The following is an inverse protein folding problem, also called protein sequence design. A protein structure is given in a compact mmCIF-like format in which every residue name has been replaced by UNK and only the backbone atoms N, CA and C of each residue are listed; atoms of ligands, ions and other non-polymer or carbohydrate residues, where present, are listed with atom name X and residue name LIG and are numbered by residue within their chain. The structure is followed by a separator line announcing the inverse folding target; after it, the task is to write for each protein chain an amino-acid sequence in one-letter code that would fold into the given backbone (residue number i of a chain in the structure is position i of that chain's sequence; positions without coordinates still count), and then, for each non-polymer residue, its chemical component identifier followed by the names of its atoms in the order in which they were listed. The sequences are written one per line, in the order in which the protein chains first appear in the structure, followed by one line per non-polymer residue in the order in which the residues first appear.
data_IF_850390976499
#
_entry.id   IF_850390976499
#
_cell.length_a   1.000
_cell.length_b   1.000
_cell.length_c   1.000
_cell.angle_alpha   90.00
_cell.angle_beta   90.00
_cell.angle_gamma   90.00
#
_symmetry.space_group_name_H-M   'P 1'
#
loop_
_entity.id
_entity.type
_entity.pdbx_description
1 polymer ?
#
# COMPACT_ATOMS: atom_id res chain seq x y z
N UNK A 1 8.03 25.26 -12.22
CA UNK A 1 7.49 23.88 -10.90
C UNK A 1 7.36 22.47 -11.26
N UNK A 2 7.67 21.39 -11.13
CA UNK A 2 7.48 20.12 -11.35
C UNK A 2 6.15 19.81 -10.31
N UNK A 3 4.90 19.93 -11.21
CA UNK A 3 3.66 19.52 -9.75
C UNK A 3 3.84 18.04 -9.59
N UNK A 4 4.26 17.92 -7.95
CA UNK A 4 4.73 16.87 -7.68
C UNK A 4 2.93 15.83 -7.60
N UNK A 5 2.58 14.41 -8.38
CA UNK A 5 1.54 13.76 -8.67
C UNK A 5 1.81 12.65 -6.84
N UNK A 6 0.63 13.03 -5.82
CA UNK A 6 0.31 12.71 -5.01
C UNK A 6 -0.53 11.12 -4.95
N UNK A 7 -0.40 10.01 -4.65
CA UNK A 7 -1.76 9.14 -3.97
C UNK A 7 -1.98 9.14 -3.13
N UNK A 8 -3.00 8.78 -2.95
CA UNK A 8 -3.52 8.34 -1.39
C UNK A 8 -4.92 7.07 -1.10
N UNK A 9 -4.13 6.37 -0.49
CA UNK A 9 -5.04 5.21 -0.07
C UNK A 9 -5.29 5.56 1.55
N UNK A 10 -6.47 5.85 1.67
CA UNK A 10 -7.48 5.61 3.19
C UNK A 10 -7.54 4.81 3.61
N UNK A 11 -7.98 4.49 4.84
CA UNK A 11 -8.08 3.31 6.00
C UNK A 11 -9.52 3.14 5.88
N UNK A 12 -10.69 4.14 4.88
CA UNK A 12 -11.93 4.04 5.26
C UNK A 12 -12.31 3.49 3.53
N UNK A 13 -13.62 3.46 3.57
CA UNK A 13 -14.29 3.33 1.77
C UNK A 13 -13.96 4.91 1.21
N UNK A 14 -12.57 4.53 0.38
CA UNK A 14 -12.20 5.53 -0.52
C UNK A 14 -12.95 5.45 -2.04
N UNK A 15 -13.30 4.59 -2.52
CA UNK A 15 -13.62 3.56 -4.04
C UNK A 15 -14.84 4.86 -4.22
N UNK A 16 -14.98 4.87 -5.59
CA UNK A 16 -16.26 5.43 -6.13
C UNK A 16 -17.42 4.56 -6.16
N UNK A 17 -18.50 4.81 -5.56
CA UNK A 17 -19.65 3.03 -5.11
C UNK A 17 -20.39 3.43 -6.62
N UNK A 18 -20.35 4.27 -6.98
CA UNK A 18 -21.22 4.53 -8.54
C UNK A 18 -20.60 4.27 -9.77
N UNK A 19 -19.07 3.52 -9.74
CA UNK A 19 -18.20 3.07 -10.60
C UNK A 19 -17.65 1.66 -10.04
N UNK A 20 -17.56 1.07 -11.32
CA UNK A 20 -16.83 -0.40 -11.22
C UNK A 20 -15.58 -0.30 -10.55
N UNK A 21 -14.86 -1.71 -10.67
CA UNK A 21 -13.67 -1.53 -10.15
C UNK A 21 -12.81 -0.95 -11.84
N UNK A 22 -12.99 -1.82 -12.57
CA UNK A 22 -12.38 -0.96 -14.23
C UNK A 22 -12.44 0.74 -13.97
N UNK A 23 -13.30 1.52 -13.63
CA UNK A 23 -14.13 2.26 -13.48
C UNK A 23 -13.24 3.33 -12.22
N UNK A 24 -13.22 2.81 -11.39
CA UNK A 24 -12.14 3.54 -10.09
C UNK A 24 -11.05 3.47 -10.20
N UNK A 25 -9.93 2.53 -11.20
CA UNK A 25 -8.82 2.49 -11.35
C UNK A 25 -8.21 3.14 -12.31
N UNK A 26 -9.57 3.51 -13.48
CA UNK A 26 -9.22 4.08 -13.95
C UNK A 26 -9.18 5.53 -14.42
N UNK A 27 -10.25 6.22 -13.54
CA UNK A 27 -10.38 7.52 -12.53
C UNK A 27 -9.51 8.19 -12.69
N UNK A 28 -8.21 8.47 -12.19
CA UNK A 28 -7.34 9.05 -12.47
C UNK A 28 -6.65 9.42 -13.90
N UNK A 29 -6.43 8.23 -14.45
CA UNK A 29 -5.85 8.46 -15.86
C UNK A 29 -6.59 9.23 -16.83
N UNK A 30 -8.12 9.01 -16.54
CA UNK A 30 -9.38 9.53 -17.46
C UNK A 30 -9.20 11.07 -17.04
N UNK A 31 -8.87 11.75 -15.78
CA UNK A 31 -8.98 12.97 -15.56
C UNK A 31 -7.54 13.64 -15.90
N UNK A 32 -6.42 12.95 -16.49
CA UNK A 32 -5.32 13.44 -16.65
C UNK A 32 -5.01 13.36 -18.37
N UNK A 33 -6.52 12.80 -19.05
CA UNK A 33 -6.63 12.98 -19.93
C UNK A 33 -6.32 11.77 -21.32
N UNK A 34 -5.80 10.68 -20.23
CA UNK A 34 -4.74 9.62 -20.76
C UNK A 34 -5.81 9.82 -22.42
N UNK A 35 -5.24 8.91 -23.38
CA UNK A 35 -5.54 8.37 -24.37
C UNK A 35 -6.01 6.88 -24.11
N UNK A 36 -7.23 6.08 -24.21
CA UNK A 36 -8.17 5.65 -24.24
C UNK A 36 -6.96 3.92 -24.45
N UNK A 37 -6.45 3.45 -25.07
CA UNK A 37 -5.69 2.67 -25.44
C UNK A 37 -4.63 2.68 -24.11
N UNK A 38 -3.76 3.63 -23.57
CA UNK A 38 -2.68 3.70 -22.31
C UNK A 38 -3.71 3.15 -21.25
N UNK A 39 -4.90 4.12 -21.26
CA UNK A 39 -6.08 3.35 -20.35
C UNK A 39 -6.40 2.03 -20.00
N UNK A 40 -6.45 1.63 -20.98
CA UNK A 40 -7.08 -0.07 -21.22
C UNK A 40 -5.61 -0.74 -20.64
N UNK A 41 -4.76 -0.48 -20.98
CA UNK A 41 -3.00 -1.20 -21.04
C UNK A 41 -3.23 -1.47 -19.58
N UNK A 42 -2.55 -0.16 -18.78
CA UNK A 42 -2.88 0.07 -17.47
C UNK A 42 -3.56 -0.40 -16.04
N UNK A 43 -5.16 -0.39 -17.14
CA UNK A 43 -5.46 -0.97 -15.87
C UNK A 43 -5.84 -2.38 -15.94
N UNK A 44 -5.91 -3.15 -17.22
CA UNK A 44 -5.51 -4.24 -17.20
C UNK A 44 -4.42 -4.97 -16.41
N UNK A 45 -3.55 -4.03 -16.65
CA UNK A 45 -2.07 -4.91 -15.92
C UNK A 45 -2.19 -4.67 -14.42
N UNK A 46 -3.25 -3.67 -14.00
CA UNK A 46 -3.11 -3.67 -12.31
C UNK A 46 -4.55 -4.60 -12.01
N UNK A 47 -5.29 -4.67 -12.48
CA UNK A 47 -6.27 -5.75 -12.54
C UNK A 47 -5.52 -7.32 -12.01
N UNK A 48 -4.66 -7.32 -12.92
CA UNK A 48 -4.11 -8.65 -12.95
C UNK A 48 -3.19 -8.91 -12.06
N UNK A 49 -1.81 -7.47 -11.81
CA UNK A 49 -1.41 -7.87 -10.68
C UNK A 49 -1.77 -7.84 -9.25
N UNK A 50 -3.17 -7.31 -9.00
CA UNK A 50 -4.06 -7.25 -8.04
C UNK A 50 -4.87 -8.30 -7.62
N UNK A 51 -4.67 -9.52 -8.23
CA UNK A 51 -5.42 -10.84 -8.52
C UNK A 51 -7.49 -10.34 -8.33
N UNK A 52 -7.34 -9.73 -9.44
CA UNK A 52 -8.85 -8.58 -9.53
C UNK A 52 -9.64 -8.84 -10.81
N UNK A 53 -8.76 -9.89 -11.33
CA UNK A 53 -9.61 -10.80 -12.78
C UNK A 53 -10.74 -11.41 -12.43
N UNK A 54 -11.94 -10.86 -13.68
CA UNK A 54 -13.03 -11.40 -13.63
C UNK A 54 -14.39 -10.37 -12.54
N UNK A 55 -14.07 -9.18 -11.61
CA UNK A 55 -14.16 -8.67 -11.12
C UNK A 55 -14.41 -7.09 -11.45
N UNK A 56 -13.54 -6.94 -13.17
CA UNK A 56 -13.54 -5.57 -13.55
C UNK A 56 -15.17 -4.93 -13.54
N UNK A 57 -16.33 -5.23 -13.91
CA UNK A 57 -17.52 -5.07 -14.00
C UNK A 57 -18.52 -4.72 -12.47
N UNK A 58 -17.73 -5.47 -11.50
CA UNK A 58 -18.54 -5.30 -10.47
C UNK A 58 -17.94 -4.01 -9.64
N UNK A 59 -19.04 -3.44 -8.53
CA UNK A 59 -18.85 -2.07 -7.84
C UNK A 59 -18.73 -2.57 -6.44
N UNK A 60 -18.29 -1.70 -5.88
CA UNK A 60 -17.54 -1.77 -4.73
C UNK A 60 -18.26 -2.70 -3.43
N UNK A 61 -20.27 -2.23 -3.56
CA UNK A 61 -21.25 -3.25 -2.38
C UNK A 61 -20.93 -4.79 -2.94
N UNK A 62 -19.95 -4.68 -4.02
CA UNK A 62 -20.06 -6.58 -4.47
C UNK A 62 -18.97 -6.88 -3.96
N UNK A 63 -17.79 -5.99 -3.58
CA UNK A 63 -16.38 -6.92 -3.36
C UNK A 63 -16.67 -6.63 -1.83
N UNK A 64 -15.26 -8.18 -1.58
CA UNK A 64 -15.12 -7.95 -0.36
C UNK A 64 -14.27 -6.82 0.25
N UNK A 65 -14.45 -6.51 1.92
CA UNK A 65 -13.40 -5.15 1.82
C UNK A 65 -11.88 -5.32 1.92
N UNK A 66 -11.18 -6.91 1.76
CA UNK A 66 -9.51 -7.20 0.82
C UNK A 66 -9.72 -6.93 -0.76
N UNK A 67 -10.65 -7.07 -1.45
CA UNK A 67 -10.85 -6.63 -2.59
C UNK A 67 -11.03 -5.22 -2.77
N UNK A 68 -11.61 -5.04 -2.08
CA UNK A 68 -12.05 -2.73 -2.33
C UNK A 68 -10.33 -2.35 -1.94
N UNK A 69 -9.99 -2.92 -0.99
CA UNK A 69 -8.38 -2.55 -0.77
C UNK A 69 -7.78 -2.59 -1.75
N UNK A 70 -7.54 -3.74 -2.52
CA UNK A 70 -7.10 -3.86 -4.01
C UNK A 70 -7.27 -2.87 -5.00
N UNK A 71 -8.05 -2.85 -5.01
CA UNK A 71 -8.92 -1.56 -5.82
C UNK A 71 -8.36 0.38 -5.41
N UNK A 72 -8.70 0.23 -4.22
CA UNK A 72 -7.75 1.53 -3.62
C UNK A 72 -6.56 1.91 -4.20
N UNK A 73 -5.77 0.45 -3.68
CA UNK A 73 -4.33 0.53 -3.92
C UNK A 73 -3.94 0.92 -5.40
N UNK A 74 -4.64 -0.71 -6.16
CA UNK A 74 -4.26 -0.22 -7.29
C UNK A 74 -5.10 1.06 -8.40
N UNK A 75 -5.88 2.02 -7.91
CA UNK A 75 -6.65 3.36 -8.22
C UNK A 75 -5.15 4.13 -8.20
N UNK A 76 -4.90 4.39 -6.61
CA UNK A 76 -3.65 5.36 -6.22
C UNK A 76 -2.50 4.92 -7.29
N UNK A 77 -2.12 3.39 -7.70
CA UNK A 77 -0.95 3.51 -8.70
C UNK A 77 -1.04 3.81 -9.67
N UNK A 78 -2.06 4.31 -10.68
CA UNK A 78 -2.47 3.88 -11.69
C UNK A 78 -2.07 5.07 -12.35
N UNK A 79 -2.32 5.78 -11.45
CA UNK A 79 -1.23 7.90 -12.26
C UNK A 79 0.43 8.22 -12.04
N UNK A 80 0.82 6.54 -11.70
CA UNK A 80 1.95 6.57 -11.62
C UNK A 80 2.59 7.83 -10.80
N UNK A 81 2.57 7.55 -9.04
CA UNK A 81 2.57 8.53 -8.34
C UNK A 81 3.97 9.00 -7.85
N UNK A 82 4.34 10.09 -8.14
CA UNK A 82 6.16 10.42 -7.10
C UNK A 82 5.70 10.51 -5.85
N UNK A 83 4.90 10.16 -5.09
CA UNK A 83 4.28 10.13 -4.03
C UNK A 83 3.26 9.13 -3.20
N UNK A 84 3.06 8.20 -2.58
CA UNK A 84 2.25 7.66 -2.55
C UNK A 84 2.21 7.17 -0.78
N UNK A 85 1.00 7.98 -0.31
CA UNK A 85 0.54 7.75 0.91
C UNK A 85 -0.76 6.85 1.60
N UNK A 86 -0.14 5.83 2.12
CA UNK A 86 -1.30 4.93 2.86
C UNK A 86 -1.78 5.07 4.19
N UNK A 87 -2.65 5.03 4.77
CA UNK A 87 -3.48 5.20 5.60
C UNK A 87 -3.55 4.00 6.66
N UNK A 88 -3.36 2.68 7.03
CA UNK A 88 -3.17 1.42 7.54
C UNK A 88 -3.87 0.67 6.87
N UNK A 89 -3.35 0.51 5.20
CA UNK A 89 -3.73 0.10 4.12
C UNK A 89 -4.35 -1.22 4.61
N UNK A 90 -3.34 -2.03 5.14
CA UNK A 90 -3.27 -3.85 5.19
C UNK A 90 -4.48 -4.00 6.62
N UNK A 91 -5.20 -3.54 7.06
CA UNK A 91 -6.07 -3.54 8.27
C UNK A 91 -7.26 -4.22 8.15
N UNK A 92 -7.76 -5.07 9.18
CA UNK A 92 -8.85 -5.65 8.99
C UNK A 92 -8.69 -6.66 7.93
N UNK A 93 -8.33 -7.28 7.44
CA UNK A 93 -7.51 -8.18 6.87
C UNK A 93 -7.14 -9.37 7.37
N UNK A 94 -7.25 -10.53 7.35
CA UNK A 94 -6.37 -11.55 7.78
C UNK A 94 -5.46 -12.20 7.58
N UNK A 95 -4.49 -12.86 8.16
CA UNK A 95 -2.89 -12.77 7.77
C UNK A 95 -2.92 -13.08 6.16
N UNK A 96 -3.51 -14.33 6.14
CA UNK A 96 -2.83 -15.16 4.48
C UNK A 96 -3.36 -14.10 3.57
N UNK A 97 -4.58 -13.45 3.37
CA UNK A 97 -5.14 -12.53 2.30
C UNK A 97 -4.13 -10.87 2.54
N UNK A 98 -3.85 -10.61 3.77
CA UNK A 98 -2.53 -9.53 3.83
C UNK A 98 -1.15 -9.77 3.49
N UNK A 99 -1.03 -10.94 3.53
CA UNK A 99 0.28 -11.33 3.19
C UNK A 99 0.28 -11.31 1.71
N UNK A 100 -0.31 -11.67 0.81
CA UNK A 100 -0.96 -12.12 -0.42
C UNK A 100 -0.64 -10.67 -1.11
N UNK A 101 -1.90 -9.34 -0.07
CA UNK A 101 -1.56 -8.54 -0.71
C UNK A 101 -0.44 -7.57 -0.52
N UNK A 102 0.50 -7.68 0.40
CA UNK A 102 2.01 -7.10 0.28
C UNK A 102 3.03 -7.81 -0.41
N UNK A 103 2.71 -9.26 -1.09
CA UNK A 103 3.72 -9.26 -1.81
C UNK A 103 2.99 -8.44 -3.13
N UNK A 104 1.80 -8.23 -3.37
CA UNK A 104 1.51 -7.40 -4.70
C UNK A 104 1.73 -5.56 -4.79
N UNK A 105 2.15 -5.56 -3.61
CA UNK A 105 2.10 -4.40 -3.27
C UNK A 105 3.79 -3.99 -3.78
N UNK A 106 4.36 -4.92 -3.48
CA UNK A 106 5.91 -4.72 -3.64
C UNK A 106 6.30 -4.88 -4.51
N UNK A 107 5.24 -5.97 -5.59
CA UNK A 107 5.70 -6.28 -7.35
C UNK A 107 5.15 -5.25 -7.37
N UNK A 108 4.01 -4.20 -7.53
CA UNK A 108 3.44 -3.00 -8.15
C UNK A 108 5.21 -1.82 -8.03
N UNK A 109 5.62 -1.77 -6.70
CA UNK A 109 6.17 -0.56 -6.55
C UNK A 109 7.86 -0.91 -6.83
N UNK A 110 7.62 -2.33 -7.02
CA UNK A 110 9.47 -2.56 -7.81
C UNK A 110 9.19 -1.89 -9.08
N UNK A 111 8.20 -2.03 -9.98
CA UNK A 111 8.22 -1.58 -11.04
C UNK A 111 8.23 0.29 -11.13
N UNK A 112 7.16 0.73 -10.76
CA UNK A 112 6.98 1.86 -10.35
C UNK A 112 8.30 3.44 -10.12
N UNK A 113 8.98 2.53 -8.44
CA UNK A 113 9.76 3.03 -7.83
C UNK A 113 9.29 4.19 -7.15
N UNK A 114 7.76 4.21 -7.20
CA UNK A 114 7.01 5.68 -6.23
C UNK A 114 7.48 5.35 -5.20
N UNK A 115 8.10 6.85 -4.68
CA UNK A 115 8.37 7.36 -3.09
C UNK A 115 6.88 7.02 -2.12
N UNK A 116 6.96 5.48 -1.43
CA UNK A 116 5.87 5.27 -0.60
C UNK A 116 5.80 5.56 1.03
N UNK A 117 4.98 6.05 1.41
CA UNK A 117 5.14 6.42 2.82
C UNK A 117 3.67 5.91 3.18
N UNK A 118 3.61 4.64 4.21
CA UNK A 118 2.66 4.01 5.09
C UNK A 118 2.51 4.42 6.56
N UNK A 119 1.37 4.33 7.16
CA UNK A 119 1.24 4.00 8.26
C UNK A 119 0.51 3.03 8.95
N UNK A 120 0.87 2.18 9.96
CA UNK A 120 0.47 0.64 10.21
C UNK A 120 1.34 0.73 11.80
N UNK A 121 0.27 0.47 12.79
CA UNK A 121 0.17 -0.15 14.07
C UNK A 121 1.25 -1.76 13.94
N UNK A 122 1.03 -2.63 12.75
CA UNK A 122 1.90 -4.05 12.78
C UNK A 122 3.40 -3.56 12.74
N UNK A 123 4.06 -3.88 13.10
CA UNK A 123 6.02 -4.32 12.95
C UNK A 123 6.51 -5.08 11.86
N UNK A 124 5.66 -6.43 11.86
CA UNK A 124 5.54 -7.38 10.79
C UNK A 124 5.51 -6.75 9.27
N UNK A 125 4.51 -5.97 9.22
CA UNK A 125 3.98 -5.13 7.98
C UNK A 125 5.65 -4.03 7.82
N UNK A 126 6.20 -3.07 8.87
CA UNK A 126 6.84 -2.36 8.68
C UNK A 126 8.22 -2.97 8.53
N UNK A 127 8.87 -4.29 8.75
CA UNK A 127 9.58 -4.98 8.59
C UNK A 127 9.88 -5.57 7.31
N UNK A 128 8.48 -6.41 6.87
CA UNK A 128 8.55 -6.56 5.56
C UNK A 128 8.80 -5.89 4.86
N UNK A 129 7.75 -4.32 4.58
CA UNK A 129 7.60 -3.33 3.50
C UNK A 129 8.79 -2.69 3.09
N UNK A 130 9.11 -2.02 4.36
CA UNK A 130 9.84 -0.55 4.45
C UNK A 130 11.52 -0.77 4.19
N UNK A 131 12.01 0.15 4.07
CA UNK A 131 13.61 0.72 3.93
C UNK A 131 13.82 1.76 5.23
N UNK A 132 12.73 2.44 5.55
CA UNK A 132 13.04 2.73 7.18
C UNK A 132 11.62 2.97 7.91
N UNK A 133 12.04 2.82 9.41
CA UNK A 133 10.85 2.79 9.90
C UNK A 133 11.27 4.07 10.95
N UNK A 134 10.11 4.79 11.07
CA UNK A 134 10.12 5.37 11.78
C UNK A 134 8.91 5.53 13.26
N UNK A 135 9.53 5.21 13.87
CA UNK A 135 8.88 4.90 15.29
C UNK A 135 8.51 6.58 15.80
N UNK A 136 7.42 6.75 16.18
CA UNK A 136 6.57 8.19 16.71
C UNK A 136 6.46 8.27 18.01
N UNK A 137 6.54 9.53 18.86
CA UNK A 137 5.82 9.61 20.30
C UNK A 137 4.74 9.48 20.63
N UNK A 138 4.18 9.22 21.62
CA UNK A 138 2.33 10.31 21.83
C UNK A 138 2.61 11.36 21.51
N UNK A 139 1.27 11.75 22.15
CA UNK A 139 1.25 13.41 21.75
C UNK A 139 1.96 14.01 22.46
N UNK A 140 2.13 15.69 22.40
CA UNK A 140 2.96 15.63 20.93
C UNK A 140 3.73 15.19 20.52
N UNK A 141 3.28 14.66 19.34
CA UNK A 141 4.02 13.81 18.08
C UNK A 141 5.53 14.32 17.85
N UNK A 142 6.54 13.39 17.75
CA UNK A 142 7.57 13.68 17.05
C UNK A 142 8.53 12.18 17.04
N UNK A 143 9.65 12.26 16.14
CA UNK A 143 10.01 11.15 15.54
C UNK A 143 11.18 10.62 16.74
N UNK A 144 10.44 9.54 17.29
CA UNK A 144 11.51 8.83 18.75
C UNK A 144 12.33 8.35 18.21
N UNK A 145 12.07 6.88 16.95
CA UNK A 145 13.95 6.62 16.63
C UNK A 145 13.55 6.39 14.65
N UNK A 146 14.32 6.40 14.22
CA UNK A 146 14.72 6.27 13.10
C UNK A 146 15.33 4.68 12.84
N UNK A 147 15.12 3.35 12.30
CA UNK A 147 14.94 2.39 12.01
C UNK A 147 15.45 1.85 10.53
N UNK A 148 16.27 2.19 10.28
CA UNK A 148 16.82 1.44 8.88
C UNK A 148 16.77 0.07 8.63
N UNK A 149 16.28 -0.98 7.58
CA UNK A 149 15.94 -2.03 7.17
C UNK A 149 16.68 -2.24 6.23
N UNK A 150 18.02 -2.81 6.76
CA UNK A 150 19.27 -3.81 5.40
C UNK A 150 18.81 -4.67 5.14
N UNK A 151 17.77 -5.47 5.25
CA UNK A 151 17.44 -7.04 4.82
C UNK A 151 17.41 -6.54 3.69
N UNK A 152 17.61 -7.55 3.00
CA UNK A 152 17.16 -7.67 1.00
C UNK A 152 16.25 -8.27 1.32
N UNK A 153 15.56 -7.63 -0.33
CA UNK A 153 13.86 -8.36 -0.82
C UNK A 153 14.00 -9.29 -1.46
N UNK A 154 13.56 -10.50 -1.39
CA UNK A 154 12.25 -10.58 -0.87
C UNK A 154 12.75 -11.03 0.78
N UNK A 155 11.69 -10.62 1.39
CA UNK A 155 12.26 -11.03 2.82
C UNK A 155 11.42 -12.61 3.63
N UNK A 156 12.06 -13.19 3.96
CA UNK A 156 11.12 -14.16 5.00
C UNK A 156 11.44 -13.53 6.13
N UNK A 157 9.70 -13.87 6.68
CA UNK A 157 9.70 -13.39 8.28
C UNK A 157 9.87 -14.66 8.91
N UNK A 158 10.44 -15.61 8.63
CA UNK A 158 10.91 -16.60 9.44
C UNK A 158 12.17 -16.77 9.81
N UNK A 159 13.11 -15.67 8.77
CA UNK A 159 14.79 -15.63 8.94
C UNK A 159 14.71 -15.00 10.70
N UNK A 160 15.93 -15.72 11.22
CA UNK A 160 16.84 -15.15 12.55
C UNK A 160 16.63 -13.49 12.05
N UNK A 161 17.27 -12.81 11.29
CA UNK A 161 17.59 -11.41 10.86
C UNK A 161 16.39 -10.76 10.66
N UNK A 162 15.37 -10.89 10.16
CA UNK A 162 14.06 -10.61 10.42
C UNK A 162 13.11 -10.70 11.54
N UNK A 163 13.38 -11.74 12.19
CA UNK A 163 12.87 -11.84 13.95
C UNK A 163 13.67 -10.93 15.18
N UNK A 164 15.22 -10.67 14.50
CA UNK A 164 16.15 -9.47 15.33
C UNK A 164 15.94 -8.32 15.29
N UNK A 165 15.16 -7.69 13.68
CA UNK A 165 14.96 -6.87 13.73
C UNK A 165 13.46 -5.96 13.93
N UNK A 166 12.62 -6.96 13.85
CA UNK A 166 11.32 -7.30 14.30
C UNK A 166 11.63 -6.90 16.02
N UNK A 167 12.59 -8.00 16.41
CA UNK A 167 12.23 -7.44 17.86
C UNK A 167 13.08 -5.89 18.64
N UNK A 168 13.81 -5.84 17.88
CA UNK A 168 14.54 -4.41 18.10
C UNK A 168 13.32 -3.74 17.99
N UNK A 169 12.54 -3.13 16.84
CA UNK A 169 11.51 -2.40 16.64
C UNK A 169 10.46 -2.28 17.68
N UNK A 170 10.12 -3.53 18.15
CA UNK A 170 9.53 -3.89 19.38
C UNK A 170 9.61 -3.57 20.91
N UNK A 171 11.03 -3.29 21.13
CA UNK A 171 11.89 -3.08 22.35
C UNK A 171 11.70 -1.26 22.49
N UNK A 172 12.44 -0.82 21.14
CA UNK A 172 11.92 0.69 21.25
C UNK A 172 10.70 1.45 20.81
N UNK A 173 9.60 1.01 20.53
CA UNK A 173 8.04 1.25 20.99
C UNK A 173 7.98 1.25 22.65
N UNK A 174 7.96 -0.34 22.97
CA UNK A 174 7.69 -0.44 24.78
C UNK A 174 8.46 0.38 25.63
N UNK A 175 10.21 0.99 24.91
CA UNK A 175 10.29 1.85 25.95
C UNK A 175 10.40 3.13 26.14
N UNK A 176 8.45 3.19 26.40
CA UNK A 176 7.88 4.79 26.19
C UNK A 176 6.83 4.89 26.83
N UNK A 177 6.48 4.03 27.69
CA UNK A 177 5.79 3.97 28.89
C UNK A 177 6.10 4.60 30.22
N UNK A 178 5.94 6.02 30.40
CA UNK A 178 5.90 6.58 31.62
C UNK A 178 7.50 6.67 32.18
#
# INVERSE_FOLDING_TARGET
TKNHSIGFVFQGESLLPWRSVWDNIAFGLEIEGREEKEIKKEVSRLISLMGLEGFETSYPRELSGGMQKRVAIARAFSIDPDILLMDEPFVSLDAQTRNILQQEVLKIWEETKSTVIFITHNVDEAVYLADRVLILTPRPTKVKYEVPITLPRPRDRTEQSFIEVRKDILAKMRTGGY
#
